data_IF_186227881178
#
_entry.id   IF_186227881178
#
_cell.length_a   1.000
_cell.length_b   1.000
_cell.length_c   1.000
_cell.angle_alpha   90.00
_cell.angle_beta   90.00
_cell.angle_gamma   90.00
#
_symmetry.space_group_name_H-M   'P 1'
#
loop_
_entity.id
_entity.type
_entity.pdbx_description
1 polymer ?
#
# COMPACT_ATOMS: atom_id res chain seq x y z
N UNK A 1 23.29 14.52 69.99
CA UNK A 1 22.63 14.99 68.75
C UNK A 1 22.71 14.14 67.67
N UNK A 2 21.50 13.30 67.50
CA UNK A 2 21.49 11.90 65.82
C UNK A 2 20.74 12.82 65.03
N UNK A 3 21.88 12.88 63.75
CA UNK A 3 20.97 13.56 62.70
C UNK A 3 20.69 11.88 62.18
N UNK A 4 18.90 11.79 61.60
CA UNK A 4 18.63 10.88 61.39
C UNK A 4 18.04 11.16 59.65
N UNK A 5 19.19 10.49 58.66
CA UNK A 5 18.88 10.55 57.53
C UNK A 5 17.50 9.88 57.45
N UNK A 6 16.27 10.20 56.43
CA UNK A 6 15.40 9.35 56.04
C UNK A 6 15.36 9.02 54.49
N UNK A 7 16.03 8.10 53.79
CA UNK A 7 16.22 7.67 52.25
C UNK A 7 14.53 7.81 52.19
N UNK A 8 14.19 8.35 51.32
CA UNK A 8 12.96 7.97 50.39
C UNK A 8 13.40 6.94 49.70
N UNK A 9 12.64 5.53 49.56
CA UNK A 9 13.13 4.88 48.37
C UNK A 9 11.37 5.74 47.32
N UNK A 10 12.74 5.93 46.32
CA UNK A 10 11.51 6.30 44.90
C UNK A 10 10.99 4.70 44.55
N UNK A 11 9.84 3.73 44.73
CA UNK A 11 10.11 3.17 43.48
C UNK A 11 9.58 3.09 42.37
N UNK A 12 10.43 3.12 41.14
CA UNK A 12 10.33 3.47 39.79
C UNK A 12 9.81 2.12 39.24
N UNK A 13 8.40 2.42 39.30
CA UNK A 13 7.27 1.00 38.38
C UNK A 13 7.87 1.56 36.91
N UNK A 14 8.47 0.47 36.31
CA UNK A 14 8.90 0.20 35.20
C UNK A 14 7.58 -0.49 34.10
N UNK A 15 6.81 0.06 33.70
CA UNK A 15 5.58 -0.45 33.41
C UNK A 15 6.53 -0.80 32.30
N UNK A 16 6.91 -2.23 32.05
CA UNK A 16 7.08 -2.90 31.09
C UNK A 16 5.90 -2.97 30.08
N UNK A 17 5.50 -2.67 29.00
CA UNK A 17 4.35 -2.54 28.18
C UNK A 17 5.12 -3.95 27.44
N UNK A 18 5.36 -4.74 27.74
CA UNK A 18 5.50 -6.26 26.85
C UNK A 18 4.11 -6.44 25.90
N UNK A 19 5.03 -5.99 24.70
CA UNK A 19 4.48 -6.38 23.72
C UNK A 19 3.89 -7.82 23.41
N UNK A 20 2.90 -8.49 24.34
CA UNK A 20 2.80 -9.72 23.93
C UNK A 20 2.22 -9.71 22.30
N UNK A 21 3.52 -10.27 21.55
CA UNK A 21 2.94 -10.67 20.29
C UNK A 21 1.70 -12.01 20.21
N UNK A 22 0.23 -10.84 20.08
CA UNK A 22 -0.28 -11.73 19.39
C UNK A 22 -0.43 -12.38 18.11
N UNK A 23 0.19 -13.49 18.28
CA UNK A 23 0.46 -14.67 17.09
C UNK A 23 -0.92 -14.33 16.63
N UNK A 24 -1.05 -13.44 15.44
CA UNK A 24 -2.50 -13.62 14.72
C UNK A 24 -3.01 -14.60 13.93
N UNK A 25 -3.75 -15.37 14.22
CA UNK A 25 -4.33 -16.77 14.25
C UNK A 25 -4.78 -16.70 12.06
N UNK A 26 -4.28 -15.78 11.98
CA UNK A 26 -4.00 -15.24 10.66
C UNK A 26 -3.68 -17.05 9.93
N UNK A 27 -3.87 -18.32 8.89
CA UNK A 27 -3.73 -19.15 8.13
C UNK A 27 -4.21 -18.87 6.56
N UNK A 28 -3.69 -17.90 6.48
CA UNK A 28 -3.82 -17.40 4.82
C UNK A 28 -4.42 -18.87 4.18
N UNK A 29 -3.82 -19.85 4.38
CA UNK A 29 -3.97 -21.07 3.48
C UNK A 29 -5.84 -21.35 3.41
N UNK A 30 -6.40 -21.27 4.55
CA UNK A 30 -7.48 -22.03 4.48
C UNK A 30 -8.65 -20.78 4.92
N UNK A 31 -8.36 -19.29 5.02
CA UNK A 31 -9.00 -18.17 5.18
C UNK A 31 -10.01 -18.08 4.16
N UNK A 32 -11.22 -17.37 4.65
CA UNK A 32 -12.49 -17.54 4.24
C UNK A 32 -13.11 -15.84 4.36
N UNK A 33 -12.57 -15.25 3.41
CA UNK A 33 -13.44 -13.80 4.09
C UNK A 33 -14.63 -13.47 4.24
N UNK A 34 -15.05 -12.80 5.25
CA UNK A 34 -16.09 -12.45 5.84
C UNK A 34 -16.25 -10.93 5.82
N UNK A 35 -17.54 -10.37 5.46
CA UNK A 35 -17.99 -9.01 5.26
C UNK A 35 -17.98 -8.31 6.33
N UNK A 36 -17.25 -7.75 6.85
CA UNK A 36 -17.57 -7.11 8.51
C UNK A 36 -18.49 -6.14 8.83
N UNK A 37 -18.02 -5.71 7.36
CA UNK A 37 -19.42 -3.90 7.05
C UNK A 37 -18.78 -3.66 5.80
N UNK A 38 -19.55 -2.64 5.45
CA UNK A 38 -19.19 -1.18 4.43
C UNK A 38 -19.26 0.05 4.86
N UNK A 39 -18.52 1.01 4.58
CA UNK A 39 -18.51 2.08 4.67
C UNK A 39 -18.75 3.10 3.36
N UNK A 40 -19.52 3.88 3.37
CA UNK A 40 -19.18 5.14 2.18
C UNK A 40 -18.16 5.81 2.64
N UNK A 41 -17.56 6.87 1.92
CA UNK A 41 -16.33 7.54 2.13
C UNK A 41 -16.29 8.47 1.00
N UNK A 42 -15.42 9.88 1.52
CA UNK A 42 -16.04 10.33 0.50
C UNK A 42 -14.98 10.60 -0.62
N UNK A 43 -15.67 11.19 -1.65
CA UNK A 43 -15.41 10.90 -2.88
C UNK A 43 -15.64 12.80 -3.48
N UNK A 44 -14.86 13.69 -4.25
CA UNK A 44 -15.14 14.49 -4.98
C UNK A 44 -15.72 14.26 -6.07
N UNK A 45 -17.15 14.70 -6.84
CA UNK A 45 -17.64 14.49 -7.74
C UNK A 45 -16.75 13.95 -8.90
N UNK A 46 -15.89 14.04 -9.01
CA UNK A 46 -15.07 14.42 -10.08
C UNK A 46 -13.90 12.97 -10.83
N UNK A 47 -13.99 12.20 -9.43
CA UNK A 47 -12.76 11.24 -9.65
C UNK A 47 -12.95 10.22 -9.10
N UNK A 48 -12.47 8.92 -9.61
CA UNK A 48 -12.66 7.66 -9.17
C UNK A 48 -11.20 7.40 -7.89
N UNK A 49 -12.05 6.80 -6.62
CA UNK A 49 -10.97 6.38 -6.02
C UNK A 49 -9.65 5.47 -6.08
N UNK A 50 -8.39 5.53 -5.70
CA UNK A 50 -7.65 5.01 -6.18
C UNK A 50 -6.95 4.30 -4.89
N UNK A 51 -5.45 5.00 -5.06
CA UNK A 51 -4.46 4.55 -3.85
C UNK A 51 -5.28 4.34 -2.14
N UNK A 52 -4.90 3.82 -1.55
CA UNK A 52 -5.24 4.08 0.00
C UNK A 52 -4.53 3.22 0.92
N UNK A 53 -3.97 3.59 2.26
CA UNK A 53 -3.58 2.82 3.16
C UNK A 53 -3.71 3.50 4.92
N UNK A 54 -3.61 3.02 5.66
CA UNK A 54 -3.46 3.45 7.51
C UNK A 54 -2.64 3.21 8.07
N UNK A 55 -2.30 4.33 8.76
CA UNK A 55 -1.53 4.44 9.37
C UNK A 55 -2.18 4.56 11.23
N UNK A 56 -1.97 3.48 12.06
CA UNK A 56 -2.44 3.69 13.43
C UNK A 56 -3.82 3.91 12.70
N UNK A 57 -4.68 5.04 13.38
CA UNK A 57 -5.86 5.59 13.66
C UNK A 57 -6.29 6.58 12.10
N UNK A 58 -4.96 6.47 11.15
CA UNK A 58 -5.82 7.59 10.36
C UNK A 58 -5.54 6.98 9.02
N UNK A 59 -6.26 7.28 7.91
CA UNK A 59 -6.82 6.49 6.62
C UNK A 59 -6.34 7.53 5.92
N UNK A 60 -5.82 7.18 4.58
CA UNK A 60 -5.14 8.13 3.50
C UNK A 60 -6.06 7.15 2.25
N UNK A 61 -6.65 8.09 1.65
CA UNK A 61 -7.81 7.95 0.58
C UNK A 61 -7.33 8.83 -0.55
N UNK A 62 -6.86 8.16 -2.05
CA UNK A 62 -6.53 9.20 -3.06
C UNK A 62 -7.57 9.15 -4.34
N UNK A 63 -7.79 9.95 -4.50
CA UNK A 63 -8.18 10.21 -5.73
C UNK A 63 -7.07 10.66 -7.59
N UNK A 64 -7.88 9.93 -8.32
CA UNK A 64 -7.24 9.49 -9.62
C UNK A 64 -6.19 10.56 -9.62
N UNK A 65 -5.94 11.47 -9.33
CA UNK A 65 -5.50 12.80 -10.03
C UNK A 65 -4.64 13.61 -9.05
N UNK A 66 -4.73 13.14 -7.23
CA UNK A 66 -3.79 13.46 -6.71
C UNK A 66 -4.88 14.25 -5.99
N UNK A 67 -5.63 13.73 -5.58
CA UNK A 67 -6.39 14.60 -4.29
C UNK A 67 -6.61 13.30 -3.08
N UNK A 68 -6.04 14.08 -2.09
CA UNK A 68 -5.67 13.19 -0.80
C UNK A 68 -7.18 13.57 0.12
N UNK A 69 -7.85 12.46 0.40
CA UNK A 69 -9.09 12.38 1.25
C UNK A 69 -8.90 11.72 2.53
N UNK A 70 -8.47 12.17 4.01
CA UNK A 70 -7.75 11.57 4.91
C UNK A 70 -9.17 11.52 6.16
N UNK A 71 -8.95 10.46 6.85
CA UNK A 71 -9.98 10.05 7.58
C UNK A 71 -9.42 9.72 9.22
N UNK A 72 -10.35 9.53 10.25
CA UNK A 72 -10.21 9.32 11.31
C UNK A 72 -10.44 7.88 11.60
N UNK A 73 -10.41 6.74 11.87
CA UNK A 73 -11.03 5.54 12.26
C UNK A 73 -11.44 5.46 13.49
N UNK A 74 -12.52 5.65 13.75
CA UNK A 74 -13.16 5.31 15.46
C UNK A 74 -14.22 3.79 14.89
N UNK A 75 -13.71 3.44 15.65
CA UNK A 75 -13.97 1.55 15.76
C UNK A 75 -13.62 0.69 14.49
N UNK A 76 -12.85 1.39 13.99
CA UNK A 76 -12.39 1.21 12.64
C UNK A 76 -13.19 1.16 11.77
N UNK A 77 -14.54 2.56 11.62
CA UNK A 77 -15.03 2.92 10.69
C UNK A 77 -14.47 4.31 10.32
N UNK A 78 -14.16 5.07 9.21
CA UNK A 78 -13.78 5.94 8.63
C UNK A 78 -14.48 7.05 9.32
N UNK A 79 -14.48 7.94 9.39
CA UNK A 79 -14.67 9.54 9.80
C UNK A 79 -14.16 10.53 8.77
N UNK A 80 -14.60 11.05 7.74
CA UNK A 80 -13.85 12.14 7.11
C UNK A 80 -13.21 13.27 7.98
N UNK A 81 -12.06 13.69 6.98
CA UNK A 81 -11.25 14.85 7.88
C UNK A 81 -11.33 16.03 7.18
N UNK A 82 -10.63 15.82 5.89
CA UNK A 82 -9.75 16.77 5.37
C UNK A 82 -10.17 16.55 3.58
N UNK A 83 -9.91 17.09 2.56
CA UNK A 83 -9.96 16.70 1.09
C UNK A 83 -8.93 17.87 0.86
N UNK A 84 -7.52 18.07 0.38
CA UNK A 84 -6.52 18.69 -0.51
C UNK A 84 -5.65 17.97 -1.24
N UNK A 85 -4.91 18.78 -1.93
CA UNK A 85 -4.11 18.46 -3.21
C UNK A 85 -3.00 17.54 -2.32
N UNK A 86 -2.42 16.62 -3.09
CA UNK A 86 -0.82 16.19 -3.10
C UNK A 86 0.09 17.45 -3.88
N UNK A 87 1.19 17.17 -3.76
CA UNK A 87 2.55 17.96 -4.47
C UNK A 87 2.36 17.68 -6.31
N UNK A 88 2.26 16.73 -6.26
CA UNK A 88 2.31 15.87 -7.39
C UNK A 88 0.89 15.85 -7.96
N UNK A 89 0.26 16.41 -7.49
CA UNK A 89 -1.74 16.30 -7.88
C UNK A 89 -1.18 16.93 -9.44
N UNK A 90 -1.84 15.69 -10.42
CA UNK A 90 -1.91 15.57 -11.88
C UNK A 90 -2.77 15.10 -12.78
N UNK A 91 -3.72 15.20 -13.55
CA UNK A 91 -4.16 14.12 -14.37
C UNK A 91 -3.56 13.06 -14.85
N UNK A 92 -2.01 12.78 -14.82
CA UNK A 92 -1.00 12.26 -15.23
C UNK A 92 -0.75 11.38 -14.00
N UNK A 93 -0.89 11.49 -12.82
CA UNK A 93 -0.67 11.13 -11.50
C UNK A 93 -1.29 9.40 -11.69
N UNK A 94 -2.84 9.49 -11.76
CA UNK A 94 -2.98 8.28 -11.79
C UNK A 94 -3.39 7.14 -10.00
N UNK A 95 -2.25 7.91 -9.60
CA UNK A 95 -2.28 7.41 -7.82
C UNK A 95 -2.80 5.73 -7.45
N UNK A 96 -2.51 5.13 -8.24
CA UNK A 96 -3.23 3.33 -7.99
C UNK A 96 -2.87 2.87 -6.94
N UNK A 97 -1.87 2.80 -6.82
CA UNK A 97 -1.36 2.13 -4.85
C UNK A 97 -0.50 3.58 -4.23
N UNK A 98 -1.14 3.21 -2.90
CA UNK A 98 -0.53 4.15 -1.94
C UNK A 98 0.02 3.17 -0.14
N UNK A 99 1.10 3.65 -0.04
CA UNK A 99 1.03 2.80 1.25
C UNK A 99 2.19 3.69 1.76
N UNK A 100 1.96 3.63 3.21
CA UNK A 100 3.02 3.67 4.13
C UNK A 100 3.95 3.36 4.39
N UNK A 101 5.32 3.72 4.25
CA UNK A 101 6.82 3.55 5.02
C UNK A 101 6.71 3.73 6.72
N UNK A 102 7.74 3.40 6.93
CA UNK A 102 8.35 3.81 8.06
C UNK A 102 8.80 4.84 8.73
N UNK A 103 9.35 5.83 8.01
CA UNK A 103 10.53 6.68 8.18
C UNK A 103 9.63 8.02 8.03
N UNK A 104 9.61 8.71 9.11
CA UNK A 104 9.26 9.93 9.77
C UNK A 104 10.04 10.87 8.91
N UNK A 105 9.21 12.06 8.12
CA UNK A 105 10.51 13.17 7.59
C UNK A 105 10.88 14.13 8.53
N UNK A 106 9.85 14.19 9.79
CA UNK A 106 10.61 14.79 11.02
C UNK A 106 9.79 14.39 12.25
N UNK A 107 10.88 14.45 13.47
CA UNK A 107 10.52 13.39 14.65
C UNK A 107 8.79 13.77 15.12
N UNK A 108 7.99 14.62 14.96
CA UNK A 108 7.29 15.14 15.73
C UNK A 108 6.20 14.61 14.63
N UNK A 109 6.25 14.33 13.35
CA UNK A 109 5.35 13.46 11.74
C UNK A 109 4.37 12.89 12.89
N UNK A 110 2.87 12.84 12.32
CA UNK A 110 2.01 12.20 13.04
C UNK A 110 1.55 11.01 12.09
N UNK A 111 2.31 11.11 10.49
CA UNK A 111 2.39 10.21 9.75
C UNK A 111 3.92 10.13 9.46
N UNK A 112 4.02 8.63 8.39
CA UNK A 112 5.27 8.58 7.85
C UNK A 112 4.81 8.95 6.12
N UNK A 113 6.17 8.82 6.05
CA UNK A 113 6.26 9.19 4.69
C UNK A 113 5.32 8.29 3.22
N UNK A 114 4.27 8.60 2.31
CA UNK A 114 3.43 7.99 1.99
C UNK A 114 4.10 7.52 0.39
N UNK A 115 3.94 6.40 -0.06
CA UNK A 115 4.41 5.87 -1.21
C UNK A 115 3.41 5.75 -2.06
N UNK A 116 3.73 6.45 -3.43
CA UNK A 116 2.77 6.75 -3.97
C UNK A 116 2.52 6.20 -5.63
N UNK A 117 1.93 5.04 -6.48
CA UNK A 117 2.39 4.86 -7.72
C UNK A 117 2.20 5.95 -8.57
N UNK A 118 2.56 6.06 -9.45
CA UNK A 118 2.24 7.08 -10.70
C UNK A 118 1.94 5.95 -12.11
N UNK A 119 0.84 5.68 -12.35
CA UNK A 119 0.50 4.12 -13.06
C UNK A 119 0.00 5.01 -14.44
N UNK A 120 0.71 5.80 -14.98
CA UNK A 120 0.52 6.38 -16.09
C UNK A 120 1.56 6.64 -17.11
N UNK A 121 2.16 6.58 -17.99
CA UNK A 121 3.43 6.03 -18.52
C UNK A 121 3.79 7.51 -19.54
N UNK A 122 2.01 8.11 -19.77
CA UNK A 122 2.32 9.67 -20.67
C UNK A 122 2.48 10.84 -19.68
N UNK A 123 3.63 10.34 -18.64
CA UNK A 123 4.08 11.88 -17.96
C UNK A 123 4.64 12.83 -19.03
N UNK A 124 4.81 14.41 -19.10
CA UNK A 124 5.52 15.09 -19.64
C UNK A 124 7.52 14.89 -19.53
N UNK A 125 7.26 14.34 -17.74
CA UNK A 125 9.07 13.69 -17.78
C UNK A 125 9.45 12.40 -18.64
N UNK A 126 10.68 12.07 -18.92
CA UNK A 126 10.90 10.98 -19.42
C UNK A 126 10.92 9.85 -18.32
N UNK A 127 10.59 9.99 -17.15
CA UNK A 127 10.30 9.23 -16.12
C UNK A 127 9.78 7.92 -16.16
N UNK A 128 10.01 7.00 -16.34
CA UNK A 128 8.91 5.56 -15.76
C UNK A 128 9.07 4.74 -14.68
N UNK A 129 7.75 4.04 -14.86
CA UNK A 129 7.61 2.89 -13.43
C UNK A 129 8.02 3.99 -12.54
N UNK A 130 7.08 5.37 -11.92
CA UNK A 130 7.33 6.39 -11.26
C UNK A 130 6.96 6.07 -9.53
N UNK A 131 7.41 6.33 -8.42
CA UNK A 131 6.78 6.08 -7.41
C UNK A 131 7.31 7.38 -6.77
N UNK A 132 6.42 8.30 -6.18
CA UNK A 132 6.21 9.18 -5.51
C UNK A 132 6.52 8.86 -4.13
N UNK A 133 7.00 9.43 -2.93
CA UNK A 133 7.02 9.65 -2.05
C UNK A 133 6.58 10.93 -1.31
N UNK A 134 5.38 11.39 -0.83
CA UNK A 134 5.27 12.78 -0.37
C UNK A 134 4.92 12.73 1.58
N UNK A 135 5.46 13.55 1.63
CA UNK A 135 5.19 13.74 3.38
C UNK A 135 3.52 14.65 3.27
N UNK A 136 3.11 14.27 4.24
CA UNK A 136 1.57 14.38 4.51
C UNK A 136 1.51 15.21 5.81
N UNK A 137 1.09 16.21 5.94
CA UNK A 137 0.51 17.00 7.21
C UNK A 137 -0.85 17.17 7.10
N UNK A 138 -1.93 16.40 7.93
CA UNK A 138 -3.66 16.39 7.51
C UNK A 138 -3.53 17.63 8.23
N UNK A 139 -3.07 18.39 9.62
CA UNK A 139 -3.30 18.97 9.97
C UNK A 139 -3.17 20.54 9.76
N UNK A 140 -1.85 21.17 8.70
CA UNK A 140 -2.04 21.85 7.99
C UNK A 140 -2.41 21.83 6.37
N UNK A 141 -3.26 21.02 5.92
CA UNK A 141 -3.72 20.36 4.88
C UNK A 141 -2.82 20.27 3.34
N UNK A 142 -1.33 19.88 4.29
CA UNK A 142 -0.76 20.18 2.98
C UNK A 142 0.21 18.81 2.48
N UNK A 143 0.98 18.44 1.46
CA UNK A 143 1.72 17.45 0.68
C UNK A 143 2.96 18.60 0.59
N UNK A 144 4.19 17.46 0.59
CA UNK A 144 5.76 17.95 -0.16
C UNK A 144 5.67 16.54 -0.71
N UNK A 145 6.41 16.69 -1.98
CA UNK A 145 6.67 15.40 -2.49
C UNK A 145 8.40 15.78 -2.15
N UNK A 146 8.98 14.27 -1.04
CA UNK A 146 10.14 14.56 -0.47
C UNK A 146 11.16 13.62 -1.65
N UNK A 147 10.69 12.29 -2.55
CA UNK A 147 11.43 11.66 -2.96
C UNK A 147 10.68 11.40 -4.45
N UNK A 148 11.57 11.26 -5.48
CA UNK A 148 10.77 10.55 -6.54
C UNK A 148 11.73 9.32 -6.46
N UNK A 149 11.38 8.16 -7.15
CA UNK A 149 11.86 6.69 -6.88
C UNK A 149 11.24 6.41 -8.75
N UNK A 150 12.43 6.18 -9.51
CA UNK A 150 11.89 5.52 -10.86
C UNK A 150 12.48 4.62 -11.12
N UNK A 151 11.69 3.41 -11.76
CA UNK A 151 12.79 2.10 -12.36
C UNK A 151 13.02 2.26 -13.86
N UNK A 152 14.43 2.45 -14.16
CA UNK A 152 15.00 2.61 -15.75
C UNK A 152 15.45 1.41 -15.74
N UNK A 153 14.78 0.01 -16.12
CA UNK A 153 14.83 -1.68 -17.20
C UNK A 153 15.34 -1.26 -18.44
N UNK A 154 15.42 -2.71 -19.09
CA UNK A 154 16.06 -2.91 -20.04
C UNK A 154 14.65 -2.71 -21.29
N UNK A 155 14.06 -2.21 -22.41
CA UNK A 155 12.92 -1.92 -23.01
C UNK A 155 12.23 -2.71 -23.49
N UNK A 156 12.87 -4.01 -23.56
CA UNK A 156 12.36 -5.34 -24.02
C UNK A 156 11.77 -6.08 -23.16
N UNK A 157 11.92 -5.78 -21.98
CA UNK A 157 11.17 -6.15 -20.66
C UNK A 157 10.96 -5.58 -19.71
N UNK A 158 10.51 -4.20 -19.78
CA UNK A 158 9.68 -3.46 -18.99
C UNK A 158 8.34 -3.50 -19.48
N UNK A 159 7.95 -4.09 -17.38
CA UNK A 159 6.17 -4.26 -17.27
C UNK A 159 5.28 -3.06 -18.11
N UNK A 160 4.24 -3.03 -18.63
CA UNK A 160 3.72 -1.91 -19.35
C UNK A 160 3.06 -0.93 -17.94
N UNK A 161 2.92 -1.03 -16.70
CA UNK A 161 2.91 -0.41 -15.81
C UNK A 161 3.64 -0.77 -14.29
N UNK A 162 4.36 -0.90 -14.20
CA UNK A 162 4.72 -0.94 -12.19
C UNK A 162 4.01 -0.45 -11.42
N UNK A 163 3.23 -1.34 -10.80
CA UNK A 163 2.59 -0.96 -9.27
C UNK A 163 3.36 -1.25 -8.24
N UNK A 164 3.76 -0.09 -7.06
CA UNK A 164 4.75 -0.59 -5.87
C UNK A 164 4.44 -0.63 -4.94
N UNK A 165 4.63 -1.46 -4.00
CA UNK A 165 4.27 -1.16 -3.00
C UNK A 165 5.46 -1.71 -1.94
N UNK A 166 5.26 -0.94 -0.01
CA UNK A 166 6.47 -1.25 0.32
C UNK A 166 6.19 -2.51 1.53
N UNK A 167 7.39 -3.39 1.60
CA UNK A 167 7.50 -4.47 2.36
C UNK A 167 8.08 -3.66 3.67
N UNK A 168 6.94 -3.12 4.75
CA UNK A 168 7.94 -2.83 5.87
C UNK A 168 8.26 -3.52 6.90
N UNK A 169 8.23 -4.50 6.86
CA UNK A 169 8.81 -5.45 8.30
C UNK A 169 10.37 -6.22 7.24
N UNK A 170 10.60 -6.36 5.81
CA UNK A 170 11.40 -6.29 5.84
C UNK A 170 12.65 -5.14 4.86
N UNK A 171 11.76 -4.07 4.75
CA UNK A 171 12.48 -2.83 4.02
C UNK A 171 12.70 -3.00 2.83
N UNK A 172 11.66 -3.39 1.91
CA UNK A 172 11.68 -3.66 0.62
C UNK A 172 10.74 -2.97 -0.19
N UNK A 173 10.90 -2.99 -1.07
CA UNK A 173 10.10 -2.27 -2.27
C UNK A 173 10.02 -3.07 -3.47
N UNK A 174 8.73 -3.59 -3.44
CA UNK A 174 8.10 -4.49 -4.31
C UNK A 174 7.73 -3.80 -5.70
N UNK A 175 8.09 -4.45 -6.67
CA UNK A 175 6.81 -3.87 -8.04
C UNK A 175 6.51 -4.82 -8.38
N UNK A 176 5.32 -5.24 -8.92
CA UNK A 176 4.11 -5.46 -9.64
C UNK A 176 3.24 -5.18 -10.72
N UNK A 177 3.24 -5.78 -11.65
CA UNK A 177 2.12 -5.45 -12.37
C UNK A 177 2.19 -6.69 -13.69
N UNK A 178 1.51 -6.41 -15.00
CA UNK A 178 1.20 -7.00 -15.80
C UNK A 178 2.29 -6.76 -17.00
N UNK A 179 2.85 -7.73 -17.40
CA UNK A 179 3.86 -7.29 -18.72
C UNK A 179 2.48 -7.62 -19.98
N UNK A 180 2.75 -6.99 -21.15
CA UNK A 180 2.11 -7.26 -22.46
C UNK A 180 3.09 -7.79 -23.40
N UNK A 181 3.73 -9.07 -23.10
CA UNK A 181 4.22 -10.20 -23.99
C UNK A 181 3.29 -10.36 -25.10
N UNK A 182 3.77 -10.52 -26.59
CA UNK A 182 2.80 -11.06 -27.30
C UNK A 182 2.14 -12.57 -26.78
N UNK A 183 3.24 -13.45 -26.27
CA UNK A 183 2.47 -14.63 -25.62
C UNK A 183 1.27 -14.57 -24.65
N UNK A 184 1.14 -13.27 -24.21
CA UNK A 184 -0.52 -13.48 -23.58
C UNK A 184 0.34 -12.37 -21.82
N UNK A 185 -0.50 -12.04 -21.05
CA UNK A 185 -0.51 -10.99 -19.77
C UNK A 185 0.30 -11.78 -18.94
N UNK A 186 1.39 -11.59 -18.52
CA UNK A 186 1.93 -12.35 -17.94
C UNK A 186 1.84 -11.30 -16.40
N UNK A 187 2.13 -11.90 -15.38
CA UNK A 187 2.08 -11.09 -14.21
C UNK A 187 3.46 -11.02 -13.21
N UNK A 188 4.32 -10.21 -13.64
CA UNK A 188 5.39 -9.94 -13.22
C UNK A 188 5.86 -9.16 -11.59
N UNK A 189 6.33 -10.08 -11.12
CA UNK A 189 7.26 -9.45 -9.08
C UNK A 189 8.74 -9.15 -9.46
N UNK A 190 8.75 -7.93 -8.71
CA UNK A 190 10.42 -7.43 -9.10
C UNK A 190 10.47 -6.94 -7.31
N UNK A 191 11.78 -6.80 -6.59
CA UNK A 191 12.14 -6.73 -5.79
C UNK A 191 13.47 -5.82 -5.20
N UNK A 192 13.20 -5.25 -4.64
CA UNK A 192 14.19 -3.75 -4.27
C UNK A 192 14.62 -3.49 -2.86
N UNK A 193 15.57 -3.36 -2.57
CA UNK A 193 15.83 -2.19 -1.43
C UNK A 193 15.02 -0.94 -1.44
N UNK A 194 14.45 -0.70 -0.19
CA UNK A 194 13.21 0.41 -0.16
C UNK A 194 14.83 1.54 -0.28
N UNK A 195 14.45 2.22 -0.88
CA UNK A 195 15.17 3.73 -0.79
C UNK A 195 15.41 4.54 0.51
N UNK A 196 16.08 4.93 1.02
CA UNK A 196 15.92 5.52 2.17
C UNK A 196 15.84 7.48 1.42
N UNK A 197 15.40 8.23 2.18
CA UNK A 197 15.72 9.31 2.25
C UNK A 197 16.70 9.88 3.67
N UNK A 198 17.20 10.65 2.92
CA UNK A 198 18.34 11.05 3.94
C UNK A 198 18.64 12.77 3.98
N UNK A 199 18.02 13.62 3.00
CA UNK A 199 18.24 14.85 2.14
C UNK A 199 18.00 15.17 1.13
N UNK A 200 17.86 16.07 0.48
CA UNK A 200 18.25 16.47 -0.84
C UNK A 200 18.37 16.18 -2.09
N UNK A 201 19.94 15.38 -1.33
CA UNK A 201 19.95 14.48 -2.94
C UNK A 201 19.56 13.42 -2.47
N UNK A 202 18.50 13.24 -2.07
CA UNK A 202 18.24 11.24 -2.52
C UNK A 202 16.82 11.95 -2.84
N UNK A 203 16.36 13.14 -3.85
CA UNK A 203 15.19 13.65 -4.24
C UNK A 203 14.81 12.80 -5.06
N UNK A 204 16.11 12.41 -6.22
CA UNK A 204 15.51 11.41 -7.49
C UNK A 204 16.64 10.48 -6.83
N UNK A 205 15.76 9.21 -7.09
CA UNK A 205 16.59 8.00 -7.52
C UNK A 205 16.02 7.06 -8.67
N UNK A 206 16.96 6.48 -9.43
CA UNK A 206 16.97 6.06 -10.71
C UNK A 206 17.34 4.34 -10.35
N UNK A 207 16.40 3.65 -10.11
CA UNK A 207 16.77 2.12 -9.81
C UNK A 207 17.26 1.52 -11.67
N UNK A 208 18.00 0.70 -11.08
CA UNK A 208 18.18 0.07 -12.40
C UNK A 208 18.34 -1.70 -12.32
N UNK A 209 18.23 -2.64 -13.23
CA UNK A 209 18.66 -4.07 -13.41
C UNK A 209 19.87 -4.24 -12.47
N UNK A 210 20.78 -3.66 -11.64
CA UNK A 210 21.67 -3.44 -10.87
C UNK A 210 21.18 -4.18 -9.17
N UNK A 211 19.93 -2.95 -8.96
CA UNK A 211 19.83 -2.58 -7.75
C UNK A 211 18.58 -3.87 -7.62
N UNK A 212 18.17 -4.68 -8.84
CA UNK A 212 16.87 -5.44 -8.71
C UNK A 212 17.50 -6.61 -7.90
N UNK A 213 17.21 -7.42 -6.88
CA UNK A 213 17.44 -8.33 -6.25
C UNK A 213 16.72 -9.41 -6.54
N UNK A 214 15.67 -9.49 -7.02
CA UNK A 214 14.58 -10.64 -7.58
C UNK A 214 13.66 -10.09 -8.26
N UNK A 215 13.04 -11.28 -9.34
CA UNK A 215 12.78 -10.62 -10.58
C UNK A 215 11.78 -11.92 -11.35
N UNK A 216 10.69 -12.74 -11.20
CA UNK A 216 10.22 -13.46 -11.52
C UNK A 216 8.45 -13.07 -12.41
N UNK A 217 8.35 -13.81 -13.21
CA UNK A 217 6.85 -13.74 -13.37
C UNK A 217 5.96 -14.97 -12.77
N UNK A 218 4.75 -14.47 -12.09
CA UNK A 218 4.52 -15.66 -11.18
C UNK A 218 3.66 -16.90 -11.29
N UNK A 219 3.48 -16.79 -12.93
CA UNK A 219 3.02 -18.00 -13.90
C UNK A 219 3.89 -18.93 -14.33
N UNK A 220 5.51 -18.97 -13.50
CA UNK A 220 6.12 -19.92 -13.89
C UNK A 220 6.19 -20.42 -12.25
N UNK A 221 5.62 -20.29 -11.49
CA UNK A 221 5.42 -20.91 -10.44
C UNK A 221 4.07 -21.15 -9.77
N UNK A 222 3.06 -20.48 -10.80
CA UNK A 222 1.37 -21.01 -10.18
C UNK A 222 0.84 -20.71 -11.66
N UNK A 223 0.51 -22.22 -12.10
CA UNK A 223 0.06 -22.12 -13.44
C UNK A 223 -1.30 -21.77 -14.18
N UNK A 224 -2.53 -21.83 -12.93
CA UNK A 224 -3.58 -20.98 -13.20
C UNK A 224 -3.32 -19.47 -13.38
N UNK A 225 -4.55 -18.95 -14.64
CA UNK A 225 -4.22 -18.10 -15.16
C UNK A 225 -5.22 -16.76 -13.61
N UNK A 226 -4.33 -15.81 -13.84
CA UNK A 226 -4.57 -14.05 -13.03
C UNK A 226 -5.70 -13.40 -13.84
N UNK A 227 -6.32 -12.94 -13.06
CA UNK A 227 -6.89 -11.73 -13.09
C UNK A 227 -5.89 -10.65 -14.17
N UNK A 228 -6.44 -10.48 -15.15
CA UNK A 228 -6.16 -9.55 -16.52
C UNK A 228 -4.80 -8.80 -15.54
N UNK A 229 -6.16 -7.53 -15.25
CA UNK A 229 -5.64 -6.39 -14.26
C UNK A 229 -4.90 -6.24 -12.62
N UNK A 230 -4.06 -6.81 -12.35
CA UNK A 230 -4.11 -6.17 -10.75
C UNK A 230 -4.34 -4.96 -10.68
N UNK A 231 -4.79 -4.14 -9.66
CA UNK A 231 -5.23 -3.28 -8.97
C UNK A 231 -4.36 -3.28 -8.00
N UNK A 232 -4.32 -2.79 -6.67
CA UNK A 232 -3.85 -2.38 -5.57
C UNK A 232 -3.08 -3.80 -4.48
N UNK A 233 -2.08 -3.56 -3.60
CA UNK A 233 -1.74 -4.40 -3.23
C UNK A 233 -1.47 -3.94 -1.62
N UNK A 234 -1.36 -4.81 -0.68
CA UNK A 234 -0.60 -4.67 0.37
C UNK A 234 0.55 -5.90 0.98
N UNK A 235 1.64 -5.57 1.55
CA UNK A 235 2.54 -6.37 2.13
C UNK A 235 2.24 -6.83 3.57
N UNK A 236 2.49 -8.27 3.82
CA UNK A 236 1.59 -8.44 4.87
C UNK A 236 2.15 -9.28 5.81
N UNK A 237 2.85 -9.62 6.86
CA UNK A 237 3.61 -11.22 7.21
C UNK A 237 4.34 -12.26 6.31
N UNK A 238 5.15 -11.39 5.49
CA UNK A 238 5.79 -11.81 4.08
C UNK A 238 4.90 -12.09 2.72
N UNK A 239 3.74 -11.76 2.53
CA UNK A 239 2.50 -12.01 2.02
C UNK A 239 2.31 -10.87 1.08
N UNK A 240 2.03 -11.14 -0.28
CA UNK A 240 1.36 -9.55 -1.18
C UNK A 240 0.14 -10.15 -0.97
N UNK A 241 -0.56 -9.53 -0.65
CA UNK A 241 -2.25 -9.65 -0.84
C UNK A 241 -2.24 -8.20 -2.10
N UNK A 242 -2.84 -9.00 -3.24
CA UNK A 242 -3.91 -8.75 -4.31
C UNK A 242 -4.71 -8.27 -4.95
N UNK A 243 -5.22 -6.95 -4.55
CA UNK A 243 -6.86 -6.85 -5.18
C UNK A 243 -7.14 -6.81 -6.79
N UNK A 244 -7.93 -7.47 -7.23
CA UNK A 244 -8.00 -7.26 -8.86
C UNK A 244 -9.70 -7.32 -9.32
N UNK A 245 -10.25 -6.91 -10.44
CA UNK A 245 -11.24 -6.99 -11.29
C UNK A 245 -11.96 -5.83 -10.97
N UNK A 246 -12.77 -5.49 -12.00
CA UNK A 246 -13.72 -4.71 -12.01
C UNK A 246 -15.35 -5.27 -11.13
N UNK A 247 -15.47 -5.72 -10.41
CA UNK A 247 -16.64 -6.09 -9.95
C UNK A 247 -18.23 -6.97 -11.24
N UNK A 248 -17.69 -7.16 -12.77
CA UNK A 248 -18.16 -7.90 -13.54
C UNK A 248 -18.23 -9.46 -13.14
N UNK A 249 -18.88 -10.18 -13.98
CA UNK A 249 -18.83 -11.46 -13.91
C UNK A 249 -17.84 -12.05 -15.23
N UNK A 250 -17.35 -11.08 -16.02
CA UNK A 250 -16.25 -11.13 -16.70
C UNK A 250 -14.97 -11.01 -15.84
N UNK A 251 -14.92 -9.99 -14.87
CA UNK A 251 -13.63 -9.60 -14.90
C UNK A 251 -13.64 -9.48 -12.91
N UNK A 252 -14.04 -10.65 -12.69
CA UNK A 252 -15.02 -10.64 -10.61
C UNK A 252 -13.62 -10.32 -9.76
N UNK A 253 -13.92 -9.68 -9.02
CA UNK A 253 -13.58 -9.06 -7.69
C UNK A 253 -12.66 -9.97 -7.16
N UNK A 254 -11.11 -10.42 -6.48
CA UNK A 254 -10.51 -11.56 -6.04
C UNK A 254 -9.51 -10.88 -5.70
N UNK A 255 -9.22 -11.73 -4.67
CA UNK A 255 -7.91 -11.27 -3.57
C UNK A 255 -7.05 -12.80 -3.99
N UNK A 256 -6.26 -12.25 -4.16
CA UNK A 256 -4.42 -13.28 -4.82
C UNK A 256 -4.16 -12.76 -3.04
N UNK A 257 -3.61 -14.40 -2.45
CA UNK A 257 -2.23 -13.84 -1.31
C UNK A 257 -1.35 -15.30 -1.58
N UNK A 258 -0.29 -14.20 -2.06
CA UNK A 258 1.29 -14.72 -2.62
C UNK A 258 2.38 -14.70 -1.15
N UNK A 259 2.89 -15.87 -1.31
CA UNK A 259 3.92 -15.75 -0.59
C UNK A 259 5.20 -15.25 -1.16
N UNK A 260 5.81 -14.34 -1.06
CA UNK A 260 6.82 -13.69 -1.37
C UNK A 260 8.28 -14.84 -1.37
N UNK A 261 8.47 -15.43 -0.21
CA UNK A 261 9.83 -16.16 0.10
C UNK A 261 9.56 -17.80 -0.41
N UNK A 262 8.06 -18.36 -0.21
CA UNK A 262 7.93 -19.30 -1.21
C UNK A 262 7.79 -19.63 -3.16
N UNK A 263 7.39 -18.33 -2.97
CA UNK A 263 6.97 -17.99 -4.81
C UNK A 263 6.21 -18.89 -4.74
N UNK A 264 4.46 -18.76 -4.22
CA UNK A 264 3.86 -19.69 -4.07
C UNK A 264 2.72 -18.39 -3.93
N UNK A 265 1.09 -19.08 -4.64
CA UNK A 265 -0.16 -18.86 -4.39
C UNK A 265 -0.57 -19.52 -2.86
N UNK A 266 -1.02 -18.86 -2.02
CA UNK A 266 -1.12 -19.68 -0.38
C UNK A 266 -2.96 -20.02 -0.69
N UNK A 267 -3.68 -18.74 -1.25
CA UNK A 267 -4.98 -18.25 -1.54
C UNK A 267 -5.56 -17.99 -2.45
N UNK A 268 -6.70 -18.06 -2.96
CA UNK A 268 -7.68 -16.93 -4.10
C UNK A 268 -8.80 -17.08 -2.98
N UNK A 269 -9.64 -15.78 -3.05
CA UNK A 269 -10.44 -15.73 -2.78
C UNK A 269 -11.47 -14.59 -3.61
N UNK A 270 -12.70 -15.33 -4.21
CA UNK A 270 -13.56 -14.81 -4.67
C UNK A 270 -14.74 -14.07 -4.20
N UNK A 271 -14.01 -12.62 -3.98
CA UNK A 271 -15.28 -11.28 -3.34
C UNK A 271 -16.39 -11.51 -3.90
N UNK A 272 -16.71 -11.18 -5.66
CA UNK A 272 -17.61 -10.60 -6.31
C UNK A 272 -18.96 -10.64 -5.67
N UNK A 273 -19.52 -12.07 -4.85
CA UNK A 273 -20.87 -11.91 -4.64
C UNK A 273 -20.70 -10.74 -3.32
N UNK A 274 -19.83 -10.22 -2.70
CA UNK A 274 -20.05 -9.40 -1.59
C UNK A 274 -19.41 -7.76 -2.09
N UNK A 275 -18.64 -8.17 -2.97
CA UNK A 275 -17.82 -6.66 -3.39
C UNK A 275 -17.83 -6.80 -4.93
N UNK A 276 -19.51 -6.20 -5.46
CA UNK A 276 -19.48 -6.11 -6.97
C UNK A 276 -19.16 -4.78 -7.57
N UNK A 277 -18.23 -4.76 -7.29
CA UNK A 277 -17.38 -3.16 -7.40
C UNK A 277 -15.69 -3.46 -8.15
N UNK A 278 -15.29 -2.31 -8.88
CA UNK A 278 -14.03 -2.78 -9.47
C UNK A 278 -13.08 -2.31 -7.84
N UNK A 279 -12.43 -3.13 -7.19
CA UNK A 279 -11.32 -2.99 -6.38
C UNK A 279 -10.25 -2.16 -6.63
N UNK A 280 -9.74 -1.24 -5.95
CA UNK A 280 -8.35 -0.31 -6.40
C UNK A 280 -7.34 -0.25 -5.51
N UNK A 281 -7.36 -0.25 -3.92
CA UNK A 281 -6.72 -1.09 -3.46
C UNK A 281 -6.89 -1.38 -1.99
N UNK A 282 -5.96 -2.16 -1.28
CA UNK A 282 -5.89 -2.42 -0.22
C UNK A 282 -4.80 -2.47 1.09
N UNK A 283 -5.64 -2.65 2.30
CA UNK A 283 -4.69 -2.82 3.28
C UNK A 283 -5.18 -3.52 4.51
N UNK A 284 -3.93 -3.68 5.44
CA UNK A 284 -4.66 -4.54 6.71
C UNK A 284 -3.96 -4.15 7.85
N UNK A 285 -4.90 -3.87 8.79
CA UNK A 285 -4.30 -3.05 9.89
C UNK A 285 -5.10 -3.82 11.33
N UNK A 286 -4.83 -4.40 12.03
CA UNK A 286 -4.84 -5.21 13.63
C UNK A 286 -6.00 -6.56 13.05
N UNK A 287 -5.38 -6.87 12.55
CA UNK A 287 -5.81 -8.22 11.50
C UNK A 287 -7.23 -8.15 10.68
N UNK A 288 -7.71 -6.96 10.15
CA UNK A 288 -8.79 -6.68 9.45
C UNK A 288 -7.93 -5.89 8.19
N UNK A 289 -8.69 -6.67 6.78
CA UNK A 289 -8.33 -6.12 5.75
C UNK A 289 -9.75 -5.05 5.61
N UNK A 290 -8.98 -4.27 4.96
CA UNK A 290 -9.41 -2.88 4.18
C UNK A 290 -9.39 -2.54 2.69
N UNK A 291 -10.70 -3.07 1.98
CA UNK A 291 -10.53 -3.07 0.77
C UNK A 291 -11.01 -1.77 0.18
N UNK A 292 -10.69 -0.53 -0.75
CA UNK A 292 -11.00 0.51 -0.70
C UNK A 292 -11.72 -0.06 -2.44
N UNK A 293 -12.53 0.62 -3.00
CA UNK A 293 -13.26 0.36 -4.25
C UNK A 293 -13.29 1.68 -5.02
N UNK A 294 -13.64 1.77 -6.25
CA UNK A 294 -13.51 2.90 -7.71
C UNK A 294 -14.80 3.43 -7.40
N UNK A 295 -15.66 3.28 -6.64
CA UNK A 295 -16.88 4.11 -6.41
C UNK A 295 -16.45 4.13 -4.57
N UNK A 296 -17.28 5.19 -3.82
CA UNK A 296 -16.66 5.69 -2.79
C UNK A 296 -17.14 4.69 -1.18
N UNK A 297 -16.55 3.47 -1.80
CA UNK A 297 -16.93 2.00 -0.76
C UNK A 297 -15.50 1.88 -0.19
N UNK A 298 -15.64 1.95 0.95
CA UNK A 298 -14.64 1.14 1.87
C UNK A 298 -15.24 -0.41 2.69
N UNK A 299 -14.29 -1.82 2.45
CA UNK A 299 -15.28 -2.92 3.19
C UNK A 299 -14.11 -2.92 3.40
N UNK A 300 -14.77 -4.08 5.37
CA UNK A 300 -13.62 -4.23 6.04
C UNK A 300 -14.03 -5.96 5.81
N UNK A 301 -12.89 -6.65 6.13
CA UNK A 301 -12.53 -7.97 5.74
C UNK A 301 -12.24 -8.95 6.67
N UNK A 302 -12.33 -9.64 7.48
CA UNK A 302 -12.21 -10.61 8.38
C UNK A 302 -11.70 -11.73 7.44
N UNK A 303 -10.23 -12.27 7.44
CA UNK A 303 -9.53 -13.16 6.52
C UNK A 303 -9.19 -14.67 7.71
#
# INVERSE_FOLDING_TARGET
MRKIYLLSLLECIVCVWGDAKRNSRFNFKTSRAVIVDRSDIYRSNRWMLQGMDIWKNCMISLEHTGWVNTYKLVNGKPVFQNHFPLTTQSKNNHCNVACFGKQLLNPGDSLPLLYITRCKTQAPDSLEQVLYVEHIDPVRKKCQLIQTIAYHGPENKIPHTTQWVVDNEHQMLIGFGNSREPTGNRHFFQKFRLPPYRGPQDSLIILTPDDLLESYFMEDYYQKPFQPVLQGATCYKGNLLLVTGFGTEERPSILYIWNIKKRCMLNIINLQKDIPYEMEDCTIRQDTLYVQTGVPYLFRIKL
#
